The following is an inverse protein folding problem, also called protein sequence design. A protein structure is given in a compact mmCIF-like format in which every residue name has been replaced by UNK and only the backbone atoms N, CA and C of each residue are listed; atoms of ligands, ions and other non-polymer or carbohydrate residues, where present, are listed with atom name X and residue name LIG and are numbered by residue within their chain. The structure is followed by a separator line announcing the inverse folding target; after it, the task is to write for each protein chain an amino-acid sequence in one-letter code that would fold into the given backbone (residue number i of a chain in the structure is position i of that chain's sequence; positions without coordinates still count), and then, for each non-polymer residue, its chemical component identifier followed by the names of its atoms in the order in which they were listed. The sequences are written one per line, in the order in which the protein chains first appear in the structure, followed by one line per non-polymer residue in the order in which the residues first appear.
data_IF_668814724749
#
_entry.id   IF_668814724749
#
_cell.length_a   1.000
_cell.length_b   1.000
_cell.length_c   1.000
_cell.angle_alpha   90.00
_cell.angle_beta   90.00
_cell.angle_gamma   90.00
#
_symmetry.space_group_name_H-M   'P 1'
#
loop_
_entity.id
_entity.type
_entity.pdbx_description
1 polymer ?
#
# COMPACT_ATOMS: atom_id res chain seq x y z
N UNK A 1 0.54 -15.07 22.67
CA UNK A 1 0.77 -14.00 22.28
C UNK A 1 0.75 -13.83 21.13
N UNK A 2 0.68 -14.83 20.07
CA UNK A 2 1.36 -14.69 18.91
C UNK A 2 0.81 -15.41 17.18
N UNK A 3 -1.11 -15.03 17.71
CA UNK A 3 -1.77 -15.29 16.40
C UNK A 3 -2.20 -14.41 15.98
N UNK A 4 -1.98 -13.06 15.92
CA UNK A 4 -2.71 -11.71 14.99
C UNK A 4 -1.71 -11.87 13.93
N UNK A 5 -2.33 -11.96 12.81
CA UNK A 5 -1.83 -11.70 11.06
C UNK A 5 -1.12 -13.01 10.58
N UNK A 6 -1.83 -13.99 10.25
CA UNK A 6 -1.73 -14.92 9.49
C UNK A 6 -2.46 -14.35 8.29
N UNK A 7 -1.55 -13.86 7.07
CA UNK A 7 -3.00 -13.03 6.16
C UNK A 7 -4.16 -13.85 5.52
N UNK A 8 -5.37 -14.12 5.91
CA UNK A 8 -6.23 -15.03 5.36
C UNK A 8 -5.49 -14.63 3.74
N UNK A 9 -6.36 -15.83 2.89
CA UNK A 9 -6.14 -16.07 1.36
C UNK A 9 -7.55 -14.41 0.97
N UNK A 10 -7.23 -13.72 -0.02
CA UNK A 10 -8.07 -12.55 -0.67
C UNK A 10 -8.97 -12.36 -0.75
N UNK A 11 -9.66 -11.07 0.23
CA UNK A 11 -10.44 -10.26 0.28
C UNK A 11 -10.40 -9.30 -0.49
N UNK A 12 -10.29 -9.59 -2.28
CA UNK A 12 -10.81 -8.77 -2.86
C UNK A 12 -10.13 -7.30 -3.39
N UNK A 13 -9.21 -7.14 -2.61
CA UNK A 13 -8.90 -5.86 -3.37
C UNK A 13 -7.82 -5.54 -4.40
N UNK A 14 -7.39 -4.43 -4.58
CA UNK A 14 -6.55 -4.28 -5.27
C UNK A 14 -4.71 -4.99 -4.87
N UNK A 15 -4.93 -6.19 -3.78
CA UNK A 15 -3.28 -6.05 -3.54
C UNK A 15 -3.31 -7.36 -3.64
N UNK A 16 -3.73 -8.72 -4.15
CA UNK A 16 -3.66 -9.90 -4.36
C UNK A 16 -3.72 -10.68 -5.94
N UNK A 17 -2.29 -9.74 -6.21
CA UNK A 17 -1.83 -10.44 -7.69
C UNK A 17 -0.20 -10.78 -7.91
N UNK A 18 -0.11 -11.38 -8.19
CA UNK A 18 0.99 -12.55 -8.39
C UNK A 18 2.22 -11.40 -8.98
N UNK A 19 1.78 -11.21 -9.91
CA UNK A 19 2.39 -10.34 -11.41
C UNK A 19 2.85 -9.16 -11.05
N UNK A 20 3.64 -8.27 -11.16
CA UNK A 20 3.60 -6.96 -11.24
C UNK A 20 2.54 -6.26 -11.73
N UNK A 21 3.07 -6.56 -13.51
CA UNK A 21 1.83 -6.00 -14.50
C UNK A 21 0.57 -6.14 -14.14
N UNK A 22 0.36 -7.33 -13.32
CA UNK A 22 -1.27 -7.76 -12.67
C UNK A 22 -1.59 -6.69 -11.71
N UNK A 23 -0.35 -6.37 -10.99
CA UNK A 23 -0.91 -5.35 -9.80
C UNK A 23 -1.20 -3.87 -10.42
N UNK A 24 0.07 -3.65 -11.35
CA UNK A 24 -0.17 -2.24 -11.81
C UNK A 24 -1.20 -2.17 -12.93
N UNK A 25 -1.63 -2.80 -13.42
CA UNK A 25 -2.73 -2.50 -14.42
C UNK A 25 -4.42 -3.14 -13.33
N UNK A 26 -4.36 -3.69 -12.58
CA UNK A 26 -5.58 -3.86 -11.52
C UNK A 26 -5.37 -2.43 -10.60
N UNK A 27 -4.38 -1.47 -10.42
CA UNK A 27 -4.48 -0.19 -9.96
C UNK A 27 -4.77 0.82 -10.47
N UNK A 28 -4.51 0.63 -11.97
CA UNK A 28 -4.66 1.51 -13.07
C UNK A 28 -6.41 1.53 -13.13
N UNK A 29 -7.30 0.29 -13.38
CA UNK A 29 -8.24 0.12 -13.33
C UNK A 29 -9.22 0.42 -11.74
N UNK A 30 -8.48 0.37 -10.80
CA UNK A 30 -9.26 0.84 -9.17
C UNK A 30 -9.28 2.44 -9.53
N UNK A 31 -8.44 3.12 -9.80
CA UNK A 31 -8.92 4.83 -10.64
C UNK A 31 -9.80 4.63 -10.50
N UNK A 32 -10.67 5.66 -9.82
CA UNK A 32 -12.22 6.73 -9.51
C UNK A 32 -13.27 5.50 -10.00
N UNK A 33 -13.09 4.27 -9.56
CA UNK A 33 -14.33 3.44 -9.34
C UNK A 33 -13.93 2.38 -7.60
N UNK A 34 -15.20 1.54 -7.53
CA UNK A 34 -15.38 0.54 -7.01
C UNK A 34 -14.20 -0.54 -6.74
N UNK A 35 -13.60 -1.10 -5.44
CA UNK A 35 -13.06 -2.33 -5.16
C UNK A 35 -13.85 -3.31 -6.27
N UNK A 36 -15.01 -3.43 -6.09
CA UNK A 36 -15.81 -5.04 -6.70
C UNK A 36 -15.79 -4.02 -8.40
N UNK A 37 -15.51 -3.36 -8.71
CA UNK A 37 -16.29 -2.96 -10.36
C UNK A 37 -14.49 -3.38 -10.44
N UNK A 38 -13.68 -2.94 -10.22
CA UNK A 38 -11.70 -3.15 -10.58
C UNK A 38 -11.60 -4.53 -10.47
N UNK A 39 -12.22 -5.00 -9.63
CA UNK A 39 -11.73 -6.34 -9.43
C UNK A 39 -12.09 -7.18 -10.74
N UNK A 40 -13.74 -6.78 -10.98
CA UNK A 40 -14.51 -7.81 -11.55
C UNK A 40 -13.62 -7.43 -13.17
N UNK A 41 -13.64 -6.38 -13.43
CA UNK A 41 -13.58 -5.91 -15.11
C UNK A 41 -12.21 -6.83 -15.30
N UNK A 42 -11.09 -6.58 -14.00
CA UNK A 42 -9.91 -7.11 -14.01
C UNK A 42 -9.80 -9.06 -14.58
N UNK A 43 -10.60 -9.32 -13.60
CA UNK A 43 -11.10 -10.76 -14.29
C UNK A 43 -11.52 -11.35 -15.13
N UNK A 44 -12.84 -10.28 -15.87
CA UNK A 44 -12.97 -10.05 -17.38
C UNK A 44 -12.24 -10.01 -18.44
N UNK A 45 -11.14 -9.00 -18.55
CA UNK A 45 -9.93 -8.80 -19.04
C UNK A 45 -9.15 -9.77 -18.91
N UNK A 46 -8.62 -10.95 -17.97
CA UNK A 46 -7.97 -11.64 -18.25
C UNK A 46 -8.81 -12.86 -18.61
N UNK A 47 -10.11 -13.15 -18.97
CA UNK A 47 -10.86 -13.99 -19.48
C UNK A 47 -10.67 -13.61 -20.96
N UNK A 48 -10.98 -12.91 -21.25
CA UNK A 48 -11.17 -11.88 -22.81
C UNK A 48 -9.56 -11.98 -23.38
N UNK A 49 -8.76 -12.03 -22.36
CA UNK A 49 -7.16 -11.66 -22.75
C UNK A 49 -6.59 -12.56 -22.08
N UNK A 50 -5.84 -13.61 -22.32
CA UNK A 50 -4.96 -14.17 -21.36
C UNK A 50 -3.85 -13.77 -21.25
N UNK A 51 -3.12 -13.03 -22.10
CA UNK A 51 -2.17 -12.66 -22.12
C UNK A 51 -1.71 -11.14 -22.31
N UNK A 52 -0.89 -10.70 -21.46
CA UNK A 52 -0.77 -9.03 -21.95
C UNK A 52 -0.51 -8.54 -23.34
N UNK A 53 0.47 -9.40 -23.81
CA UNK A 53 0.48 -9.66 -25.41
C UNK A 53 -0.66 -8.93 -26.31
N UNK A 54 -1.85 -10.29 -26.15
CA UNK A 54 -3.14 -10.05 -26.43
C UNK A 54 -4.02 -8.58 -26.36
N UNK A 55 -3.64 -8.77 -25.22
CA UNK A 55 -4.33 -6.65 -24.51
C UNK A 55 -3.64 -5.93 -25.24
N UNK A 56 -2.30 -5.68 -25.75
CA UNK A 56 -1.47 -4.70 -26.43
C UNK A 56 -2.08 -4.79 -27.75
N UNK A 57 -2.07 -5.96 -28.55
CA UNK A 57 -2.50 -6.10 -29.86
C UNK A 57 -4.04 -6.20 -30.00
N UNK A 58 -4.79 -5.80 -28.98
CA UNK A 58 -6.30 -6.17 -29.01
C UNK A 58 -6.65 -4.74 -29.94
N UNK A 59 -8.04 -4.39 -30.61
CA UNK A 59 -8.07 -3.26 -30.97
C UNK A 59 -8.65 -2.68 -29.57
N UNK A 60 -8.36 -1.22 -29.41
CA UNK A 60 -8.94 -0.47 -28.48
C UNK A 60 -10.36 -0.51 -27.79
N UNK A 61 -11.31 -0.87 -28.95
CA UNK A 61 -12.74 -0.83 -28.38
C UNK A 61 -13.03 -2.14 -28.11
N UNK A 62 -12.01 -3.37 -28.32
CA UNK A 62 -12.75 -4.57 -27.53
C UNK A 62 -12.22 -4.41 -26.13
N UNK A 63 -11.33 -3.94 -25.53
CA UNK A 63 -10.93 -3.64 -23.94
C UNK A 63 -11.41 -2.71 -23.64
N UNK A 64 -11.91 -1.89 -24.17
CA UNK A 64 -12.59 -0.73 -24.04
C UNK A 64 -14.27 -1.43 -23.03
N UNK A 65 -14.35 -2.20 -23.99
CA UNK A 65 -16.16 -2.56 -23.56
C UNK A 65 -16.04 -4.00 -22.53
N UNK A 66 -14.52 -4.53 -22.78
CA UNK A 66 -14.62 -6.01 -21.48
C UNK A 66 -14.40 -4.42 -20.22
N UNK A 67 -14.02 -3.51 -20.07
CA UNK A 67 -13.63 -2.62 -18.81
C UNK A 67 -14.48 -1.80 -18.38
N UNK A 68 -15.21 -1.65 -19.49
CA UNK A 68 -16.81 -0.46 -19.67
C UNK A 68 -17.20 0.10 -18.28
N UNK A 69 -17.32 -1.24 -17.21
CA UNK A 69 -17.83 -0.94 -15.79
C UNK A 69 -17.06 -0.13 -14.90
N UNK A 70 -15.70 -0.18 -15.02
CA UNK A 70 -14.49 0.32 -14.27
C UNK A 70 -15.06 2.26 -14.26
N UNK A 71 -15.70 2.66 -15.59
CA UNK A 71 -15.64 3.95 -15.97
C UNK A 71 -14.36 4.72 -16.22
N UNK A 72 -14.38 5.52 -16.89
CA UNK A 72 -13.25 6.13 -17.78
C UNK A 72 -12.57 5.32 -18.99
N UNK A 73 -13.16 4.28 -19.65
CA UNK A 73 -13.01 3.22 -20.15
C UNK A 73 -11.78 3.29 -21.48
N UNK A 74 -11.88 4.07 -21.83
CA UNK A 74 -11.47 5.07 -23.08
C UNK A 74 -9.48 5.16 -22.74
N UNK A 75 -9.88 6.24 -21.65
CA UNK A 75 -8.80 6.96 -20.96
C UNK A 75 -7.50 5.67 -20.34
N UNK A 76 -8.63 4.43 -19.65
CA UNK A 76 -8.01 3.39 -18.76
C UNK A 76 -7.32 2.46 -19.91
N UNK A 77 -7.89 2.38 -21.64
CA UNK A 77 -7.73 1.79 -22.37
C UNK A 77 -5.96 2.16 -22.88
N UNK A 78 -6.37 3.67 -23.52
CA UNK A 78 -4.87 4.23 -23.81
C UNK A 78 -4.13 3.76 -23.16
N UNK A 79 -4.04 4.23 -21.80
CA UNK A 79 -2.86 4.08 -20.97
C UNK A 79 -2.54 2.10 -20.54
N UNK A 80 -3.26 1.60 -20.39
CA UNK A 80 -3.12 -0.05 -20.29
C UNK A 80 -2.10 -0.38 -21.81
N UNK A 81 -2.98 -0.05 -23.20
CA UNK A 81 -1.89 -0.46 -24.11
C UNK A 81 -0.55 0.73 -24.03
N UNK A 82 -0.36 1.95 -24.19
CA UNK A 82 0.60 2.31 -24.24
C UNK A 82 1.31 1.81 -23.25
N UNK A 83 1.42 1.40 -22.15
CA UNK A 83 2.33 0.77 -21.00
C UNK A 83 2.90 -0.56 -21.48
N UNK A 84 1.64 -1.12 -22.17
CA UNK A 84 2.58 -2.32 -22.46
C UNK A 84 3.15 -2.32 -24.29
N UNK A 85 2.60 -1.07 -24.58
CA UNK A 85 3.60 -1.18 -26.14
C UNK A 85 4.93 -0.52 -25.53
N UNK A 86 4.78 0.17 -25.30
CA UNK A 86 6.49 0.25 -24.31
C UNK A 86 7.31 -0.25 -23.80
N UNK A 87 6.75 -1.27 -22.83
CA UNK A 87 7.55 -2.78 -22.54
C UNK A 87 7.65 -3.39 -23.66
N UNK A 88 6.97 -3.71 -24.68
CA UNK A 88 7.08 -4.45 -25.80
C UNK A 88 8.72 -4.21 -26.79
N UNK A 89 7.99 -2.68 -26.98
CA UNK A 89 9.44 -2.04 -27.42
C UNK A 89 10.82 -2.00 -26.89
N UNK A 90 10.82 -1.71 -25.61
CA UNK A 90 12.05 -1.65 -24.85
C UNK A 90 12.86 -3.18 -24.31
N UNK A 91 11.71 -4.14 -24.21
CA UNK A 91 12.31 -5.08 -23.25
C UNK A 91 11.59 -6.79 -24.65
N UNK A 92 11.34 -6.18 -25.70
CA UNK A 92 10.54 -7.69 -26.35
C UNK A 92 9.41 -8.17 -26.02
N UNK A 93 9.15 -7.63 -24.70
CA UNK A 93 8.11 -8.94 -23.23
C UNK A 93 7.16 -7.64 -22.87
N UNK A 94 5.71 -7.92 -22.70
CA UNK A 94 5.24 -7.60 -21.73
C UNK A 94 4.94 -7.66 -20.42
N UNK A 95 6.46 -7.38 -19.84
CA UNK A 95 6.90 -8.47 -18.46
C UNK A 95 7.21 -6.46 -17.63
N UNK A 96 7.06 -6.80 -16.42
CA UNK A 96 7.81 -6.14 -15.54
C UNK A 96 8.11 -7.00 -14.28
N UNK A 97 8.48 -8.37 -14.45
CA UNK A 97 8.63 -9.03 -13.58
C UNK A 97 10.44 -9.00 -12.81
N UNK A 98 11.11 -8.57 -14.06
CA UNK A 98 12.66 -7.79 -13.50
C UNK A 98 12.89 -6.79 -12.33
N UNK A 99 11.56 -5.81 -11.88
CA UNK A 99 11.71 -5.01 -10.88
C UNK A 99 11.68 -5.39 -9.47
N UNK A 100 11.30 -7.04 -9.48
CA UNK A 100 11.06 -8.09 -8.18
C UNK A 100 12.82 -8.04 -7.60
N UNK A 101 13.99 -8.08 -8.91
CA UNK A 101 15.34 -7.97 -7.82
C UNK A 101 15.96 -6.26 -7.97
N UNK A 102 15.21 -5.23 -8.43
CA UNK A 102 15.34 -4.13 -8.10
C UNK A 102 15.13 -3.14 -7.03
N UNK A 103 15.96 -2.23 -6.65
CA UNK A 103 15.68 -1.42 -5.33
C UNK A 103 14.58 -0.58 -5.56
N UNK A 104 14.08 0.24 -4.59
CA UNK A 104 13.14 0.51 -4.34
C UNK A 104 13.02 1.50 -5.25
N UNK A 105 13.84 2.48 -5.32
CA UNK A 105 13.90 4.13 -6.03
C UNK A 105 13.92 3.71 -7.87
N UNK A 106 14.66 2.24 -7.67
CA UNK A 106 14.92 2.11 -8.99
C UNK A 106 12.79 1.50 -9.76
N UNK A 107 12.19 0.90 -8.95
CA UNK A 107 11.46 0.43 -8.83
C UNK A 107 10.12 1.92 -9.33
N UNK A 108 10.34 3.19 -8.14
CA UNK A 108 9.63 3.83 -8.27
C UNK A 108 10.32 4.53 -9.57
N UNK A 109 11.35 4.81 -10.09
CA UNK A 109 11.54 5.59 -11.10
C UNK A 109 11.09 5.08 -12.47
N UNK A 110 11.11 3.72 -12.77
CA UNK A 110 10.55 2.65 -13.97
C UNK A 110 9.06 2.84 -14.03
N UNK A 111 8.14 2.64 -12.91
CA UNK A 111 6.87 2.81 -12.36
C UNK A 111 6.35 4.50 -13.00
N UNK A 112 6.88 5.42 -12.30
CA UNK A 112 6.80 7.12 -12.44
C UNK A 112 6.84 7.47 -13.70
N UNK A 113 7.92 6.79 -14.55
CA UNK A 113 7.89 6.73 -15.78
C UNK A 113 6.83 6.74 -16.73
N UNK A 114 5.82 6.00 -16.03
CA UNK A 114 4.58 5.77 -16.86
C UNK A 114 3.40 6.89 -17.01
N UNK A 115 2.65 7.32 -17.95
CA UNK A 115 1.96 8.61 -17.81
C UNK A 115 0.55 7.83 -17.12
N UNK A 116 0.32 8.62 -15.87
CA UNK A 116 -1.28 8.11 -15.36
C UNK A 116 -0.72 7.26 -14.04
N UNK A 117 0.65 6.86 -14.03
CA UNK A 117 1.21 5.99 -12.60
C UNK A 117 1.36 7.41 -12.03
N UNK A 118 0.89 7.23 -10.97
CA UNK A 118 1.51 8.37 -9.68
C UNK A 118 1.94 7.45 -8.49
N UNK A 119 2.54 8.24 -7.83
CA UNK A 119 3.06 7.80 -5.77
C UNK A 119 2.14 6.23 -5.50
N UNK A 120 0.99 6.69 -5.36
CA UNK A 120 0.18 5.83 -5.10
C UNK A 120 0.08 4.91 -5.44
N UNK A 121 -0.02 4.58 -6.76
CA UNK A 121 -0.25 3.57 -7.63
C UNK A 121 1.24 3.05 -7.49
N UNK A 122 2.29 3.53 -7.52
CA UNK A 122 3.44 2.80 -7.44
C UNK A 122 3.64 2.15 -5.74
N UNK A 123 3.46 3.11 -4.80
CA UNK A 123 3.44 2.37 -3.47
C UNK A 123 2.53 1.04 -3.58
N UNK A 124 1.20 0.96 -3.95
CA UNK A 124 0.34 -0.30 -4.82
C UNK A 124 1.37 -1.26 -4.70
N UNK A 125 1.88 -0.89 -5.98
CA UNK A 125 2.86 -2.06 -6.45
C UNK A 125 3.50 -2.30 -5.73
N UNK A 126 4.63 -1.55 -4.95
CA UNK A 126 5.35 -1.61 -3.92
C UNK A 126 5.29 -2.64 -2.63
N UNK A 127 3.99 -2.27 -1.86
CA UNK A 127 3.56 -3.01 -0.34
C UNK A 127 2.70 -4.32 -0.87
N UNK A 128 1.52 -4.50 -2.00
CA UNK A 128 0.96 -5.67 -2.20
C UNK A 128 1.26 -6.29 -2.77
N UNK A 129 2.43 -6.12 -4.23
CA UNK A 129 2.79 -7.07 -4.97
C UNK A 129 4.30 -7.55 -4.60
N UNK A 130 5.08 -6.64 -4.40
CA UNK A 130 6.15 -6.62 -4.38
C UNK A 130 6.88 -7.34 -2.88
N UNK A 131 5.72 -7.00 -2.09
CA UNK A 131 5.87 -6.88 -0.51
C UNK A 131 7.08 -6.13 0.17
N UNK A 132 7.22 -5.14 0.03
CA UNK A 132 8.37 -4.33 0.44
C UNK A 132 7.31 -2.79 1.13
N UNK A 133 8.07 -2.22 2.01
CA UNK A 133 7.57 -1.61 3.21
C UNK A 133 7.96 0.07 2.80
N UNK A 134 6.65 0.03 1.61
CA UNK A 134 6.04 1.67 0.86
C UNK A 134 4.68 1.69 1.85
N UNK A 135 3.77 3.02 1.87
CA UNK A 135 3.17 2.92 2.73
C UNK A 135 1.93 3.89 1.41
N UNK A 136 1.43 3.62 1.12
CA UNK A 136 0.35 3.98 0.23
C UNK A 136 -0.73 5.07 1.08
N UNK A 137 -0.85 6.33 0.03
CA UNK A 137 -1.57 7.18 0.93
C UNK A 137 -2.62 7.72 -0.03
N UNK A 138 -3.63 6.61 -0.07
CA UNK A 138 -5.20 7.11 -1.02
C UNK A 138 -6.06 8.29 0.12
N UNK A 139 -6.89 8.28 -0.71
CA UNK A 139 -7.83 9.12 0.24
C UNK A 139 -8.33 9.03 1.42
N UNK A 140 -8.84 7.92 1.78
CA UNK A 140 -9.05 7.48 3.27
C UNK A 140 -8.25 7.84 4.19
N UNK A 141 -6.35 6.81 4.02
CA UNK A 141 -5.51 7.12 4.34
C UNK A 141 -5.40 9.05 5.19
N UNK A 142 -5.35 9.51 3.63
CA UNK A 142 -5.26 10.84 3.67
C UNK A 142 -5.88 11.46 4.40
N UNK A 143 -7.11 11.32 4.22
CA UNK A 143 -7.90 12.13 5.00
C UNK A 143 -7.94 11.57 6.69
N UNK A 144 -7.70 10.39 6.91
CA UNK A 144 -7.73 10.17 8.36
C UNK A 144 -6.50 10.67 8.60
N UNK A 145 -5.47 10.59 8.47
CA UNK A 145 -3.71 11.88 8.69
C UNK A 145 -4.13 12.83 9.23
N UNK A 146 -5.02 13.58 7.96
CA UNK A 146 -5.39 14.93 8.66
C UNK A 146 -6.25 15.29 9.95
N UNK A 147 -7.05 13.97 9.87
CA UNK A 147 -8.17 14.02 11.12
C UNK A 147 -7.53 14.01 12.69
N UNK A 148 -6.70 12.73 12.22
CA UNK A 148 -5.80 12.65 13.54
C UNK A 148 -4.39 13.28 13.92
N UNK A 149 -4.78 14.72 12.99
CA UNK A 149 -3.43 15.75 13.51
C UNK A 149 -2.57 14.66 13.04
N UNK A 150 -1.99 14.23 12.25
CA UNK A 150 -1.05 13.17 11.89
C UNK A 150 0.17 14.50 10.83
N UNK A 151 -0.58 14.76 10.29
CA UNK A 151 0.23 15.92 9.04
C UNK A 151 -1.16 17.24 9.38
N UNK A 152 0.05 18.47 9.02
CA UNK A 152 -1.21 19.54 8.56
C UNK A 152 -2.09 19.81 7.96
N UNK A 153 -3.46 20.34 8.31
CA UNK A 153 -4.74 20.48 7.42
C UNK A 153 -4.14 20.99 5.73
N UNK A 154 -3.60 21.41 5.82
CA UNK A 154 -2.77 22.18 4.14
C UNK A 154 -1.73 20.87 3.68
N UNK A 155 -1.51 19.91 4.04
CA UNK A 155 -0.57 18.73 3.73
C UNK A 155 -1.55 18.19 2.44
N UNK A 156 -0.08 18.18 1.31
CA UNK A 156 -0.92 17.59 0.00
C UNK A 156 -0.37 15.84 0.74
N UNK A 157 -1.27 15.31 -0.79
CA UNK A 157 -0.98 13.77 -0.63
C UNK A 157 0.26 13.69 -0.47
N UNK A 158 1.44 14.17 -1.43
CA UNK A 158 2.84 13.88 -1.55
C UNK A 158 3.35 13.96 -0.59
N UNK A 159 3.38 15.23 0.02
CA UNK A 159 3.72 15.40 1.48
C UNK A 159 3.13 14.24 2.46
N UNK A 160 2.06 13.81 2.52
CA UNK A 160 1.52 12.98 3.58
C UNK A 160 2.41 11.77 2.98
N UNK A 161 1.96 11.48 2.47
CA UNK A 161 3.17 9.87 1.51
C UNK A 161 4.61 10.13 2.21
N UNK A 162 5.01 11.44 2.16
CA UNK A 162 6.94 11.73 2.01
C UNK A 162 6.58 11.17 3.81
N UNK A 163 5.82 12.15 4.58
CA UNK A 163 5.78 12.08 6.26
C UNK A 163 5.53 10.66 6.68
N UNK A 164 4.16 9.80 6.14
CA UNK A 164 3.78 8.59 7.13
C UNK A 164 4.93 7.63 6.55
N UNK A 165 5.57 7.37 5.26
CA UNK A 165 6.49 6.69 4.74
C UNK A 165 8.09 6.65 5.99
N UNK A 166 8.19 7.70 6.57
CA UNK A 166 8.97 8.01 7.12
C UNK A 166 8.76 7.77 8.49
N UNK A 167 7.58 8.36 9.02
CA UNK A 167 7.42 8.26 10.37
C UNK A 167 7.25 6.35 11.00
N UNK A 168 6.16 5.86 10.12
CA UNK A 168 5.39 4.69 9.96
C UNK A 168 6.51 3.51 10.04
N UNK A 169 7.12 3.01 11.32
CA UNK A 169 7.50 1.65 10.91
C UNK A 169 7.16 0.91 10.15
N UNK A 170 8.41 0.13 9.21
CA UNK A 170 8.47 -0.82 8.12
C UNK A 170 7.49 -1.94 8.71
N UNK A 171 7.47 -2.50 9.63
CA UNK A 171 7.05 -3.64 10.61
C UNK A 171 5.45 -3.55 10.02
N UNK A 172 4.91 -2.69 10.23
CA UNK A 172 3.94 -2.18 11.10
C UNK A 172 3.00 -1.25 9.68
N UNK A 173 3.50 -1.23 8.74
CA UNK A 173 3.22 -0.69 7.22
C UNK A 173 2.17 -1.06 7.06
N UNK A 174 2.07 -2.11 6.30
CA UNK A 174 1.26 -3.02 6.08
C UNK A 174 -0.10 -2.77 6.48
N UNK A 175 -0.20 -3.39 7.50
CA UNK A 175 -0.97 -3.95 8.53
C UNK A 175 -2.14 -2.42 9.25
N UNK A 176 -1.53 -1.42 9.50
CA UNK A 176 -1.66 0.55 9.71
C UNK A 176 -2.56 0.08 8.01
N UNK A 177 -1.85 0.16 6.98
CA UNK A 177 -2.55 0.84 5.54
C UNK A 177 -3.71 -0.11 5.62
N UNK A 178 -3.94 -0.97 5.80
CA UNK A 178 -5.23 -1.89 5.29
C UNK A 178 -6.25 -1.62 6.40
N UNK A 179 -5.62 -1.28 7.84
CA UNK A 179 -6.60 -1.31 8.95
C UNK A 179 -7.57 0.41 8.89
N UNK A 180 -6.33 1.34 8.28
CA UNK A 180 -6.78 2.51 7.99
C UNK A 180 -7.61 2.92 6.32
N UNK A 181 -7.64 1.73 5.71
CA UNK A 181 -8.23 2.09 4.60
C UNK A 181 -9.70 1.01 4.62
N UNK A 182 -9.97 0.00 5.29
CA UNK A 182 -11.32 -0.92 5.92
C UNK A 182 -11.74 0.59 6.80
N UNK A 183 -10.74 1.15 8.07
CA UNK A 183 -11.70 2.18 8.49
C UNK A 183 -12.62 3.18 7.50
N UNK A 184 -11.98 3.71 6.99
CA UNK A 184 -12.51 4.88 5.80
C UNK A 184 -13.27 4.54 5.40
N UNK A 185 -13.36 3.35 4.64
CA UNK A 185 -14.79 2.29 4.00
C UNK A 185 -15.76 2.68 5.32
N UNK A 186 -15.85 2.21 6.25
CA UNK A 186 -17.19 1.30 6.93
C UNK A 186 -17.69 2.20 7.95
N UNK A 187 -16.69 3.27 8.52
CA UNK A 187 -16.27 4.35 9.23
C UNK A 187 -16.88 5.81 8.24
N UNK A 188 -16.58 5.90 7.30
CA UNK A 188 -16.48 7.35 6.07
C UNK A 188 -15.69 7.99 6.82
N UNK A 189 -14.40 7.41 7.33
CA UNK A 189 -13.24 8.50 7.78
C UNK A 189 -13.44 8.77 9.24
N UNK A 190 -14.55 8.66 9.98
CA UNK A 190 -15.01 9.21 11.28
C UNK A 190 -13.51 8.56 12.37
N UNK A 191 -13.11 9.29 12.76
CA UNK A 191 -12.11 9.58 13.87
C UNK A 191 -12.39 8.99 15.55
N UNK A 192 -13.37 9.91 15.88
CA UNK A 192 -13.98 10.59 17.34
C UNK A 192 -13.88 9.27 18.17
N UNK A 193 -14.02 8.07 17.67
CA UNK A 193 -13.64 6.77 18.24
C UNK A 193 -12.65 6.26 18.49
N UNK A 194 -11.32 6.72 17.22
CA UNK A 194 -9.95 6.28 17.22
C UNK A 194 -9.19 7.47 18.40
N UNK A 195 -9.77 8.87 18.52
CA UNK A 195 -8.94 9.90 18.86
C UNK A 195 -9.49 9.46 20.71
N UNK A 196 -10.43 9.09 20.98
CA UNK A 196 -10.51 8.43 22.16
C UNK A 196 -9.50 7.58 22.95
N UNK A 197 -9.67 6.19 22.13
CA UNK A 197 -9.05 5.25 22.31
C UNK A 197 -7.37 5.62 22.26
N UNK A 198 -6.98 6.27 21.38
CA UNK A 198 -5.65 6.41 21.16
C UNK A 198 -4.68 7.61 22.01
N UNK A 199 -5.60 8.37 22.54
CA UNK A 199 -5.73 9.24 23.99
C UNK A 199 -5.17 8.40 25.36
N UNK A 200 -5.79 7.56 25.38
CA UNK A 200 -6.03 6.42 26.46
C UNK A 200 -4.89 5.61 26.61
N UNK A 201 -4.33 5.12 25.21
CA UNK A 201 -3.03 4.44 24.87
C UNK A 201 -1.92 5.22 25.43
N UNK A 202 -1.93 6.21 24.72
CA UNK A 202 -0.51 7.51 24.91
C UNK A 202 -0.25 7.76 26.25
N UNK A 203 -1.65 7.72 26.93
CA UNK A 203 -1.45 7.96 28.43
C UNK A 203 -0.95 6.83 29.38
N UNK A 204 -1.14 5.89 29.11
CA UNK A 204 -0.31 4.41 29.25
C UNK A 204 1.31 4.37 28.49
N UNK A 205 1.19 4.36 27.35
CA UNK A 205 2.65 4.30 27.40
C UNK A 205 3.75 5.61 28.16
N UNK A 206 3.24 6.63 28.38
CA UNK A 206 3.96 7.69 29.36
C UNK A 206 4.29 7.45 30.16
N UNK A 207 2.79 6.67 30.91
CA UNK A 207 3.22 6.05 32.61
C UNK A 207 3.74 4.53 32.39
N UNK A 208 4.20 3.92 31.55
CA UNK A 208 5.36 2.86 31.14
C UNK A 208 6.20 3.43 30.65
N UNK A 209 6.52 4.29 30.71
CA UNK A 209 7.93 4.91 29.95
C UNK A 209 8.43 5.74 31.45
N UNK A 210 7.50 6.41 31.86
CA UNK A 210 7.88 6.67 33.76
C UNK A 210 8.21 5.65 34.39
N UNK A 211 7.84 4.78 34.72
CA UNK A 211 7.66 3.12 35.56
C UNK A 211 8.87 2.73 34.89
N UNK A 212 9.43 2.10 33.87
CA UNK A 212 10.85 1.90 33.77
C UNK A 212 11.54 2.56 34.43
N UNK A 213 12.12 2.10 35.58
CA UNK A 213 13.32 1.85 36.55
C UNK A 213 14.44 2.24 35.87
N UNK A 214 15.06 3.27 35.77
CA UNK A 214 16.20 3.31 35.16
C UNK A 214 17.49 2.39 35.00
N UNK A 215 18.24 1.97 34.04
CA UNK A 215 19.43 1.33 33.85
C UNK A 215 20.19 1.18 34.84
N UNK A 216 20.47 2.41 35.67
CA UNK A 216 21.20 2.82 37.02
C UNK A 216 20.94 2.26 38.20
N UNK A 217 19.43 2.26 37.97
CA UNK A 217 18.92 1.97 39.84
C UNK A 217 18.96 0.25 39.75
N UNK A 218 19.04 -0.57 38.50
CA UNK A 218 19.38 -2.17 38.41
C UNK A 218 21.14 -2.71 38.65
N UNK A 219 21.86 -1.48 38.82
CA UNK A 219 23.21 -1.84 38.88
C UNK A 219 23.91 -1.80 39.99
N UNK A 220 22.92 -1.26 41.21
CA UNK A 220 22.94 -1.25 42.41
C UNK A 220 22.61 -2.27 43.31
N UNK A 221 21.78 -3.27 42.28
CA UNK A 221 21.07 -4.48 43.56
C UNK A 221 21.95 -5.44 43.16
N UNK A 222 22.39 -5.80 41.97
CA UNK A 222 23.70 -6.94 41.52
C UNK A 222 24.88 -6.94 42.58
N UNK A 223 25.44 -5.82 43.42
CA UNK A 223 26.65 -5.42 43.93
C UNK A 223 26.55 -6.16 45.76
N UNK A 224 26.20 -7.45 45.34
CA UNK A 224 26.12 -8.29 47.05
C UNK A 224 27.21 -9.22 46.78
N UNK A 225 28.51 -8.75 47.15
CA UNK A 225 29.67 -9.34 47.30
C UNK A 225 29.29 -10.33 48.25
N UNK A 226 29.92 -11.51 47.62
CA UNK A 226 30.00 -13.02 48.21
C UNK A 226 30.86 -12.68 49.26
N UNK A 227 30.17 -13.02 50.77
CA UNK A 227 31.56 -12.78 52.22
C UNK A 227 32.54 -14.38 51.97
N UNK A 228 33.53 -14.31 52.27
CA UNK A 228 34.27 -15.38 52.22
C UNK A 228 34.15 -16.49 53.40
N UNK A 229 34.05 -17.25 52.66
CA UNK A 229 33.69 -18.80 53.83
C UNK A 229 35.45 -19.76 53.86
N UNK A 230 35.46 -19.08 55.21
CA UNK A 230 36.45 -19.94 56.25
C UNK A 230 36.85 -21.24 56.18
#
# INVERSE_FOLDING_TARGET
MEEICKPKKDEGGCGSRELVLDALVGTILSQNTTDVQSHRSFLALKQAFPTWEAVRSSPPAALETVIRSCGLAETKTARIQAILERLHEERGECSLEHLRDEPDEEVKRVLGSFKGVGAKTISCVLMFCLKRADFPVDTHVWKIAMALGWVPKSASRDQTYAHLNNRVPDGIKYALHVLLVKHGKVFKNDVKALRTKMRGALVVQEELAMTRVKPEEVEGLLAVKPEPVD
#
